data_IF_763040719519
#
_entry.id   IF_763040719519
#
_cell.length_a   1.000
_cell.length_b   1.000
_cell.length_c   1.000
_cell.angle_alpha   90.00
_cell.angle_beta   90.00
_cell.angle_gamma   90.00
#
_symmetry.space_group_name_H-M   'P 1'
#
loop_
_entity.id
_entity.type
_entity.pdbx_description
1 polymer ?
#
# COMPACT_ATOMS: atom_id res chain seq x y z
N UNK A 1 10.40 27.00 -26.92
CA UNK A 1 9.28 26.28 -26.62
C UNK A 1 9.13 25.75 -25.48
N UNK A 2 7.83 26.39 -24.57
CA UNK A 2 7.13 25.81 -23.37
C UNK A 2 7.03 24.87 -23.23
N UNK A 3 7.54 23.75 -22.57
CA UNK A 3 7.08 22.23 -22.13
C UNK A 3 6.45 22.50 -21.14
N UNK A 4 4.65 22.41 -21.24
CA UNK A 4 3.61 22.70 -20.30
C UNK A 4 3.40 21.58 -20.14
N UNK A 5 4.39 20.86 -18.98
CA UNK A 5 4.50 19.98 -17.93
C UNK A 5 3.60 20.13 -17.07
N UNK A 6 2.43 19.19 -16.57
CA UNK A 6 1.64 19.00 -15.62
C UNK A 6 2.07 18.86 -14.11
N UNK A 7 1.95 19.54 -13.14
CA UNK A 7 2.96 19.12 -12.08
C UNK A 7 1.80 18.28 -10.93
N UNK A 8 1.62 17.45 -10.42
CA UNK A 8 1.37 16.40 -9.31
C UNK A 8 1.81 16.95 -8.13
N UNK A 9 1.09 17.89 -7.30
CA UNK A 9 1.66 18.18 -6.28
C UNK A 9 0.98 17.21 -5.16
N UNK A 10 2.16 16.99 -4.22
CA UNK A 10 1.37 16.00 -2.65
C UNK A 10 1.14 16.93 -1.79
N UNK A 11 -0.07 16.80 -1.36
CA UNK A 11 -0.55 17.77 0.17
C UNK A 11 -0.34 16.22 1.61
N UNK A 12 1.00 17.06 1.90
CA UNK A 12 1.52 16.05 3.20
C UNK A 12 1.05 16.71 4.58
N UNK A 13 0.24 17.69 4.28
CA UNK A 13 0.36 18.21 5.84
C UNK A 13 -0.81 17.64 6.82
N UNK A 14 -1.33 16.42 6.25
CA UNK A 14 -2.26 15.56 7.40
C UNK A 14 -1.32 14.76 7.65
N UNK A 15 -0.05 13.77 7.43
CA UNK A 15 0.98 12.58 7.65
C UNK A 15 0.64 12.65 9.21
N UNK A 16 0.77 12.93 9.91
CA UNK A 16 0.88 13.72 11.33
C UNK A 16 -0.15 13.22 12.14
N UNK A 17 -1.38 13.62 11.37
CA UNK A 17 -2.84 13.86 11.86
C UNK A 17 -3.62 12.40 11.40
N UNK A 18 -3.43 12.15 10.15
CA UNK A 18 -4.13 11.51 9.38
C UNK A 18 -4.59 9.78 10.24
N UNK A 19 -5.27 9.36 9.99
CA UNK A 19 -5.93 7.75 10.79
C UNK A 19 -4.83 6.97 9.57
N UNK A 20 -4.35 5.66 10.86
CA UNK A 20 -3.84 4.89 10.57
C UNK A 20 -4.70 3.50 10.29
N UNK A 21 -4.27 3.07 9.03
CA UNK A 21 -5.62 1.79 8.58
C UNK A 21 -5.19 0.13 8.09
N UNK A 22 -5.98 0.06 8.09
CA UNK A 22 -5.48 -2.08 7.75
C UNK A 22 -5.60 -1.89 6.24
N UNK A 23 -4.12 -2.17 5.81
CA UNK A 23 -4.34 -2.81 4.30
C UNK A 23 -3.95 -4.04 3.98
N UNK A 24 -4.85 -4.40 2.86
CA UNK A 24 -4.80 -5.74 2.35
C UNK A 24 -4.51 -6.24 0.92
N UNK A 25 -2.99 -6.38 0.47
CA UNK A 25 -3.02 -6.99 -0.40
C UNK A 25 -3.85 -8.36 -1.16
N UNK A 26 -4.48 -8.12 -2.26
CA UNK A 26 -5.06 -9.60 -2.65
C UNK A 26 -4.40 -9.78 -3.72
N UNK A 27 -4.64 -11.42 -3.94
CA UNK A 27 -3.72 -11.67 -4.50
C UNK A 27 -5.10 -12.04 -6.33
N UNK A 28 -5.97 -11.24 -6.20
CA UNK A 28 -6.39 -11.15 -7.46
C UNK A 28 -7.19 -9.78 -7.56
N UNK A 29 -7.72 -9.61 -8.92
CA UNK A 29 -8.04 -8.29 -9.13
C UNK A 29 -9.94 -7.97 -8.54
N UNK A 30 -10.21 -6.85 -8.04
CA UNK A 30 -11.42 -6.63 -7.73
C UNK A 30 -11.82 -5.79 -8.85
N UNK A 31 -12.86 -5.50 -9.76
CA UNK A 31 -12.96 -4.60 -10.72
C UNK A 31 -13.73 -3.63 -9.98
N UNK A 32 -14.93 -3.68 -8.98
CA UNK A 32 -14.93 -2.24 -8.29
C UNK A 32 -14.34 -1.75 -7.07
N UNK A 33 -14.21 -0.77 -7.64
CA UNK A 33 -13.85 0.62 -6.98
C UNK A 33 -14.39 1.43 -5.95
N UNK A 34 -14.57 1.29 -4.94
CA UNK A 34 -15.52 1.74 -4.20
C UNK A 34 -15.79 0.95 -2.31
N UNK A 35 -16.55 1.27 -1.66
CA UNK A 35 -16.65 1.03 0.00
C UNK A 35 -17.07 -0.78 0.03
N UNK A 36 -16.57 -0.63 0.77
CA UNK A 36 -17.01 -2.43 1.06
C UNK A 36 -17.09 -2.89 2.59
N UNK A 37 -17.65 -3.45 2.74
CA UNK A 37 -17.84 -4.14 4.64
C UNK A 37 -16.74 -5.15 5.04
N UNK A 38 -15.25 -4.56 4.63
CA UNK A 38 -14.33 -5.40 4.67
C UNK A 38 -14.50 -5.89 6.60
N UNK A 39 -14.49 -5.64 7.47
CA UNK A 39 -14.86 -5.53 8.62
C UNK A 39 -15.54 -6.68 9.09
N UNK A 40 -16.60 -6.59 8.72
CA UNK A 40 -18.00 -7.71 8.60
C UNK A 40 -17.01 -8.98 7.95
N UNK A 41 -16.82 -8.93 6.74
CA UNK A 41 -17.10 -10.04 5.91
C UNK A 41 -15.36 -10.46 6.10
N UNK A 42 -14.14 -9.55 5.99
CA UNK A 42 -13.03 -10.45 5.96
C UNK A 42 -12.34 -10.23 7.14
N UNK A 43 -12.45 -8.59 8.01
CA UNK A 43 -11.21 -9.01 9.37
C UNK A 43 -12.38 -9.75 10.61
N UNK A 44 -13.47 -9.92 10.34
CA UNK A 44 -14.18 -10.93 11.34
C UNK A 44 -13.92 -12.56 10.98
N UNK A 45 -13.35 -13.05 9.96
CA UNK A 45 -13.27 -14.41 9.48
C UNK A 45 -12.01 -14.48 9.54
N UNK A 46 -11.25 -13.46 9.84
CA UNK A 46 -10.05 -13.74 9.63
C UNK A 46 -9.14 -14.63 10.86
N UNK A 47 -8.31 -15.97 10.98
CA UNK A 47 -8.00 -16.47 11.78
C UNK A 47 -6.42 -16.03 11.81
N UNK A 48 -5.80 -14.99 13.22
CA UNK A 48 -4.65 -15.24 13.18
C UNK A 48 -3.84 -16.52 14.53
N UNK A 49 -2.84 -17.01 13.36
CA UNK A 49 -2.05 -18.13 14.25
C UNK A 49 -0.85 -18.02 14.05
N UNK A 50 -0.05 -17.24 15.51
CA UNK A 50 1.49 -16.81 15.52
C UNK A 50 1.49 -16.13 14.68
N UNK A 51 2.04 -16.69 13.04
CA UNK A 51 2.95 -15.55 12.47
C UNK A 51 2.28 -15.85 11.02
N UNK A 52 1.50 -16.65 10.87
CA UNK A 52 0.27 -16.97 9.95
C UNK A 52 -1.25 -16.72 9.97
N UNK A 53 -1.64 -15.69 8.91
CA UNK A 53 -3.10 -15.38 8.88
C UNK A 53 -3.65 -15.92 7.83
N UNK A 54 -5.31 -16.56 8.17
CA UNK A 54 -5.91 -17.92 7.26
C UNK A 54 -7.19 -16.85 6.87
N UNK A 55 -7.81 -16.46 5.68
CA UNK A 55 -9.30 -15.90 5.88
C UNK A 55 -9.87 -17.02 4.46
N UNK A 56 -11.36 -16.59 4.19
CA UNK A 56 -11.63 -17.25 2.87
C UNK A 56 -12.40 -15.88 2.44
N UNK A 57 -12.20 -15.45 0.94
CA UNK A 57 -12.17 -14.72 -0.19
C UNK A 57 -13.01 -14.99 -1.17
N UNK A 58 -14.36 -15.07 -1.43
CA UNK A 58 -15.07 -15.80 -2.12
C UNK A 58 -15.17 -17.42 -2.44
N UNK A 59 -14.89 -18.31 -1.12
CA UNK A 59 -14.74 -19.32 -0.95
C UNK A 59 -13.80 -20.27 -1.12
N UNK A 60 -12.23 -19.72 -1.61
CA UNK A 60 -11.10 -19.55 -1.73
C UNK A 60 -10.30 -19.51 -0.33
N UNK A 61 -9.51 -20.22 0.16
CA UNK A 61 -8.71 -20.28 0.98
C UNK A 61 -7.50 -19.24 0.84
N UNK A 62 -7.57 -17.94 1.99
CA UNK A 62 -5.87 -17.76 1.85
C UNK A 62 -4.96 -17.89 2.74
N UNK A 63 -3.46 -17.26 2.12
CA UNK A 63 -2.68 -17.55 3.62
C UNK A 63 -2.06 -16.21 3.45
N UNK A 64 -2.05 -15.47 4.85
CA UNK A 64 -1.24 -14.36 4.88
C UNK A 64 -0.54 -13.76 5.73
N UNK A 65 0.09 -12.87 5.54
CA UNK A 65 1.50 -12.41 6.33
C UNK A 65 1.31 -10.86 6.50
N UNK A 66 1.95 -10.33 7.62
CA UNK A 66 1.94 -8.87 7.50
C UNK A 66 3.64 -8.24 7.14
N UNK A 67 3.55 -8.07 6.74
CA UNK A 67 4.66 -7.24 5.84
C UNK A 67 4.54 -5.77 6.76
N UNK A 68 5.88 -5.27 7.53
CA UNK A 68 5.96 -4.16 7.96
C UNK A 68 6.54 -2.97 6.81
N UNK A 69 6.33 -1.85 6.94
CA UNK A 69 6.90 -1.10 5.69
C UNK A 69 8.54 -0.90 6.59
N UNK A 70 9.34 -0.50 5.01
CA UNK A 70 10.86 -0.41 5.37
C UNK A 70 11.04 0.63 6.63
N UNK A 71 12.35 0.40 7.59
CA UNK A 71 12.82 1.08 8.67
C UNK A 71 12.98 2.55 8.01
N UNK A 72 12.30 3.56 8.41
CA UNK A 72 12.28 4.74 8.48
C UNK A 72 10.95 5.08 7.33
N UNK A 73 10.43 4.22 6.82
CA UNK A 73 9.39 5.05 5.92
C UNK A 73 7.86 4.75 6.34
N UNK A 74 7.02 5.07 6.02
CA UNK A 74 5.55 5.02 5.92
C UNK A 74 4.73 4.82 4.82
N UNK A 75 3.93 3.96 4.48
CA UNK A 75 2.90 4.06 3.57
C UNK A 75 1.60 5.08 3.39
N UNK A 76 1.06 5.85 2.58
CA UNK A 76 0.11 7.04 2.35
C UNK A 76 -0.68 6.58 1.43
N UNK A 77 -1.53 6.57 2.26
CA UNK A 77 -3.25 6.42 1.41
C UNK A 77 -3.40 7.89 0.83
N UNK A 78 -3.26 7.87 -1.06
CA UNK A 78 -3.63 9.08 -1.22
C UNK A 78 -4.95 9.32 -2.06
N UNK A 79 -5.33 10.73 -1.94
CA UNK A 79 -6.81 11.29 -2.60
C UNK A 79 -7.02 11.66 -3.11
N UNK A 80 -6.97 12.05 -4.48
CA UNK A 80 -7.47 13.01 -5.88
C UNK A 80 -8.57 14.33 -5.13
N UNK A 81 -8.54 15.35 -4.55
CA UNK A 81 -10.02 16.04 -3.90
C UNK A 81 -10.73 16.75 -5.37
N UNK A 82 -9.77 16.76 -6.76
CA UNK A 82 -10.33 17.77 -7.61
C UNK A 82 -9.68 16.66 -8.82
N UNK A 83 -10.75 16.04 -9.56
CA UNK A 83 -10.23 15.76 -10.85
C UNK A 83 -10.24 16.49 -11.80
N UNK A 84 -9.00 16.90 -12.06
CA UNK A 84 -8.46 17.66 -13.25
C UNK A 84 -9.92 17.49 -14.36
N UNK A 85 -9.87 18.63 -15.44
CA UNK A 85 -10.38 18.55 -16.62
C UNK A 85 -9.89 17.98 -17.47
N UNK A 86 -8.42 18.00 -17.98
CA UNK A 86 -7.74 17.65 -18.77
C UNK A 86 -6.09 17.61 -18.28
N UNK A 87 -5.45 16.64 -19.07
CA UNK A 87 -4.06 15.90 -18.02
C UNK A 87 -2.64 17.10 -18.60
N UNK A 88 -3.24 18.36 -19.15
CA UNK A 88 -2.59 19.79 -18.85
C UNK A 88 -3.12 20.36 -17.62
N UNK A 89 -3.56 20.26 -16.95
CA UNK A 89 -3.77 20.72 -15.28
C UNK A 89 -2.93 20.55 -14.39
N UNK A 90 -2.90 21.16 -13.86
CA UNK A 90 -2.01 20.76 -12.62
C UNK A 90 -2.91 20.02 -11.48
N UNK A 91 -2.32 18.66 -10.56
CA UNK A 91 -3.42 18.09 -10.08
C UNK A 91 -2.53 18.23 -8.46
N UNK A 92 -3.75 18.01 -7.39
CA UNK A 92 -3.18 18.22 -6.19
C UNK A 92 -3.87 16.36 -5.31
N UNK A 93 -3.11 15.83 -4.69
CA UNK A 93 -3.65 14.81 -3.99
C UNK A 93 -3.14 14.99 -2.68
N UNK A 94 -4.00 14.15 -1.56
CA UNK A 94 -3.90 14.41 -0.36
C UNK A 94 -3.61 13.55 0.56
N UNK A 95 -3.21 13.25 1.67
CA UNK A 95 -3.02 11.79 2.44
C UNK A 95 -4.89 12.07 2.95
N UNK A 96 -5.40 10.84 2.54
CA UNK A 96 -6.54 10.30 3.71
C UNK A 96 -5.79 9.66 4.73
N UNK A 97 -5.21 8.68 4.77
CA UNK A 97 -4.83 7.68 5.57
C UNK A 97 -3.24 6.94 5.50
N UNK A 98 -2.47 6.79 6.44
CA UNK A 98 -1.70 6.03 6.63
C UNK A 98 -1.49 4.74 7.38
N UNK A 99 -0.61 4.28 6.78
CA UNK A 99 -0.25 2.60 6.92
C UNK A 99 1.48 2.61 7.77
N UNK A 100 1.96 1.43 8.70
CA UNK A 100 2.67 1.39 8.95
C UNK A 100 3.02 0.03 8.62
N UNK A 101 2.29 -0.73 7.84
CA UNK A 101 2.30 -2.60 7.40
C UNK A 101 1.27 -2.60 6.82
N UNK A 102 0.97 -3.43 6.21
CA UNK A 102 0.23 -4.35 5.02
C UNK A 102 0.03 -5.57 5.33
N UNK A 103 -1.14 -6.54 4.88
CA UNK A 103 -1.31 -7.65 5.43
C UNK A 103 -1.30 -8.56 3.61
N UNK A 104 0.22 -9.25 3.10
CA UNK A 104 0.00 -9.51 2.27
C UNK A 104 -0.85 -11.36 2.40
N UNK A 105 -1.46 -10.95 0.95
CA UNK A 105 -2.02 -12.83 0.97
C UNK A 105 -1.52 -13.20 -0.22
N UNK A 106 -1.62 -14.88 0.13
CA UNK A 106 -1.44 -15.38 -1.14
C UNK A 106 -2.13 -16.57 -1.34
N UNK A 107 -2.72 -17.38 -2.27
CA UNK A 107 -3.37 -18.11 -2.65
C UNK A 107 -3.12 -19.56 -2.20
N UNK A 108 -3.46 -20.22 -1.22
CA UNK A 108 -3.17 -21.35 -0.86
C UNK A 108 -1.83 -21.91 -0.26
N UNK A 109 -1.09 -21.69 -0.81
CA UNK A 109 0.48 -20.83 0.17
C UNK A 109 0.51 -20.14 0.51
N UNK A 110 1.47 -20.53 2.19
CA UNK A 110 2.18 -18.94 2.47
C UNK A 110 3.17 -18.27 1.74
N UNK A 111 3.14 -16.60 2.06
CA UNK A 111 3.83 -15.94 1.80
C UNK A 111 5.14 -16.34 1.62
N UNK A 112 6.39 -16.19 1.37
CA UNK A 112 7.12 -16.31 1.90
C UNK A 112 8.71 -15.55 0.67
N UNK A 113 9.92 -15.73 1.20
CA UNK A 113 11.23 -14.84 0.41
C UNK A 113 11.21 -14.17 -0.87
N UNK A 114 10.50 -15.45 -1.85
CA UNK A 114 10.44 -15.34 -2.67
C UNK A 114 9.49 -14.58 -3.83
N UNK A 115 8.86 -14.01 -2.77
CA UNK A 115 7.35 -13.41 -3.67
C UNK A 115 7.99 -12.21 -3.87
N UNK A 116 7.31 -11.51 -5.07
CA UNK A 116 7.80 -10.24 -5.66
C UNK A 116 7.51 -9.25 -5.04
N UNK A 117 6.58 -9.11 -4.06
CA UNK A 117 6.24 -8.31 -3.19
C UNK A 117 7.42 -8.05 -1.70
N UNK A 118 7.23 -8.87 -1.34
CA UNK A 118 8.47 -9.34 0.04
C UNK A 118 10.06 -9.14 -0.84
N UNK A 119 10.30 -9.25 -1.60
CA UNK A 119 11.60 -8.57 -2.36
C UNK A 119 11.54 -7.43 -2.84
N UNK A 120 10.59 -6.82 -3.24
CA UNK A 120 10.12 -5.22 -3.29
C UNK A 120 10.65 -4.45 -1.90
N UNK A 121 10.10 -5.08 -0.94
CA UNK A 121 10.38 -4.21 0.37
C UNK A 121 11.82 -3.99 1.19
N UNK A 122 12.67 -4.72 0.47
CA UNK A 122 13.82 -4.67 0.71
C UNK A 122 14.74 -3.21 0.02
N UNK A 123 14.05 -3.50 -1.34
CA UNK A 123 14.57 -2.12 -2.23
C UNK A 123 14.89 -0.87 -1.59
N UNK A 124 14.25 0.11 -0.68
CA UNK A 124 14.72 1.19 0.03
C UNK A 124 15.87 1.38 0.19
N UNK A 125 16.21 -0.35 1.16
CA UNK A 125 17.43 0.14 1.80
C UNK A 125 18.88 0.31 0.38
N UNK A 126 18.61 -0.93 -0.04
CA UNK A 126 19.78 -1.02 -1.22
C UNK A 126 19.34 0.59 -2.24
N UNK A 127 18.22 0.79 -2.46
CA UNK A 127 18.41 2.27 -3.22
C UNK A 127 19.12 3.04 -2.26
N UNK A 128 18.77 3.08 -0.95
CA UNK A 128 19.51 4.57 -0.06
C UNK A 128 21.03 4.18 -0.47
N UNK A 129 21.77 2.69 -0.36
CA UNK A 129 23.15 2.46 -0.55
C UNK A 129 23.85 3.17 -1.77
N UNK A 130 22.97 3.15 -3.35
CA UNK A 130 23.39 3.13 -4.27
C UNK A 130 23.39 4.72 -4.53
N UNK A 131 22.07 5.32 -4.21
CA UNK A 131 21.93 6.92 -3.91
C UNK A 131 22.65 7.64 -3.07
N UNK A 132 23.25 7.33 -2.13
CA UNK A 132 23.97 8.14 -1.12
C UNK A 132 25.11 8.91 -1.42
N UNK A 133 25.69 9.85 -1.11
CA UNK A 133 26.72 10.87 -1.23
C UNK A 133 27.95 9.93 -1.00
N UNK A 134 28.90 10.17 -2.02
CA UNK A 134 30.24 9.61 -1.85
C UNK A 134 30.72 10.12 -0.87
N UNK A 135 31.27 9.93 0.06
CA UNK A 135 32.53 9.66 0.79
C UNK A 135 33.71 10.81 0.39
N UNK A 136 33.93 11.62 0.06
CA UNK A 136 35.36 12.09 -0.74
C UNK A 136 36.39 12.33 0.89
#
# INVERSE_FOLDING_TARGET
>A
MSCNSSMTRVNVSSVGQAQRVPVHLMPCDIEHNGPAQVSQYLTATTKDCKLEKMVSFRGRGLKGQELSCPQGYTGLVLKETNKPGSDQEDRTVKVSSVFDKLTYWNLETPPNSDDTVVMAMDWPELAKAIHGPVEG
#
